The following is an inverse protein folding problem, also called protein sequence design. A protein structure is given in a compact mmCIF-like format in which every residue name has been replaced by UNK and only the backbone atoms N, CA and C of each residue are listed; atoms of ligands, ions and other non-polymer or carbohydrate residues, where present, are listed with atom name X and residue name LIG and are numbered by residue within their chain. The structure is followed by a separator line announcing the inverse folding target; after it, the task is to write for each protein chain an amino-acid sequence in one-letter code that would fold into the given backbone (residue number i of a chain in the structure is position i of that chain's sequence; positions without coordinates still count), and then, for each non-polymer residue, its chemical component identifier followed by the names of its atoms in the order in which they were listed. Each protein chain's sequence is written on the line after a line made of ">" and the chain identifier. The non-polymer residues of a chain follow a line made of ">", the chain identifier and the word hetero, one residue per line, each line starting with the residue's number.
data_IF_687287305817
#
_entry.id   IF_687287305817
#
_cell.length_a   1.000
_cell.length_b   1.000
_cell.length_c   1.000
_cell.angle_alpha   90.00
_cell.angle_beta   90.00
_cell.angle_gamma   90.00
#
_symmetry.space_group_name_H-M   'P 1'
#
loop_
_entity.id
_entity.type
_entity.pdbx_description
1 polymer ?
#
# COMPACT_ATOMS: atom_id res chain seq x y z
N UNK A 1 18.92 25.79 6.38
CA UNK A 1 19.46 25.61 4.76
C UNK A 1 18.53 24.47 4.77
N UNK A 2 17.58 24.78 3.47
CA UNK A 2 16.88 23.95 2.83
C UNK A 2 17.31 22.70 1.98
N UNK A 3 16.98 21.77 2.70
CA UNK A 3 17.96 20.58 2.56
C UNK A 3 17.53 20.13 1.02
N UNK A 4 18.68 19.98 -0.26
CA UNK A 4 18.04 19.44 -1.46
C UNK A 4 17.56 18.16 -1.49
N UNK A 5 17.31 17.00 -0.46
CA UNK A 5 16.99 15.66 -1.23
C UNK A 5 16.64 14.96 0.36
N UNK A 6 15.31 14.84 0.84
CA UNK A 6 15.24 13.92 1.96
C UNK A 6 15.16 12.59 2.55
N UNK A 7 15.60 12.30 0.86
CA UNK A 7 16.38 10.73 1.02
C UNK A 7 16.95 10.57 -0.03
N UNK A 8 18.32 9.44 0.13
CA UNK A 8 19.14 9.41 -0.99
C UNK A 8 19.35 7.87 -0.87
N UNK A 9 19.12 7.36 -2.71
CA UNK A 9 19.72 5.87 -2.37
C UNK A 9 21.06 5.98 -3.68
N UNK A 10 21.86 4.79 -3.25
CA UNK A 10 23.32 5.28 -4.45
C UNK A 10 23.41 3.82 -4.57
N UNK A 11 23.34 3.35 -5.55
CA UNK A 11 23.70 1.71 -6.47
C UNK A 11 23.41 0.80 -5.14
N UNK A 12 21.92 0.94 -5.16
CA UNK A 12 21.29 0.35 -4.19
C UNK A 12 20.89 -0.99 -4.61
N UNK A 13 21.57 -2.82 -3.95
CA UNK A 13 20.89 -4.08 -4.09
C UNK A 13 20.54 -4.35 -3.39
N UNK A 14 19.35 -5.66 -3.17
CA UNK A 14 19.37 -6.23 -2.26
C UNK A 14 19.19 -7.98 -2.92
N UNK A 15 20.14 -8.45 -2.13
CA UNK A 15 20.12 -10.15 -2.43
C UNK A 15 19.64 -11.18 -1.92
N UNK A 16 18.80 -12.18 -1.97
CA UNK A 16 18.23 -13.23 -1.17
C UNK A 16 18.56 -14.81 -1.16
N UNK A 17 19.59 -14.68 -0.42
CA UNK A 17 19.99 -16.20 -1.22
C UNK A 17 19.47 -17.29 -0.80
N UNK A 18 19.28 -18.32 -1.67
CA UNK A 18 20.56 -18.63 -2.63
C UNK A 18 20.63 -18.22 -4.18
N UNK A 19 19.81 -17.59 -4.85
CA UNK A 19 19.94 -17.03 -5.65
C UNK A 19 18.89 -15.80 -6.53
N UNK A 20 17.93 -15.14 -5.49
CA UNK A 20 17.26 -14.25 -5.77
C UNK A 20 17.60 -12.78 -5.35
N UNK A 21 18.22 -11.87 -6.63
CA UNK A 21 18.23 -10.18 -6.43
C UNK A 21 16.96 -9.87 -6.60
N UNK A 22 16.40 -9.29 -5.59
CA UNK A 22 15.37 -8.57 -6.12
C UNK A 22 15.28 -6.95 -6.27
N UNK A 23 16.31 -6.10 -5.84
CA UNK A 23 16.76 -4.80 -6.53
C UNK A 23 18.39 -5.47 -6.79
N UNK A 24 18.04 -3.99 -7.92
CA UNK A 24 19.38 -3.98 -8.33
C UNK A 24 20.02 -2.72 -8.86
N UNK A 25 20.89 -2.17 -8.66
CA UNK A 25 21.71 -1.02 -9.04
C UNK A 25 20.53 0.76 -8.93
N UNK A 26 19.68 0.25 -7.52
CA UNK A 26 18.53 1.53 -7.57
C UNK A 26 19.40 2.91 -7.49
N UNK A 27 19.69 4.10 -7.83
CA UNK A 27 20.14 4.78 -7.78
C UNK A 27 19.03 6.26 -7.80
N UNK A 28 18.68 6.83 -6.48
CA UNK A 28 17.54 7.86 -6.66
C UNK A 28 17.55 8.97 -5.30
N UNK A 29 16.92 9.68 -6.02
CA UNK A 29 17.06 10.78 -4.68
C UNK A 29 15.54 11.47 -4.40
N UNK A 30 14.97 11.39 -3.31
CA UNK A 30 13.90 11.89 -2.94
C UNK A 30 13.84 13.80 -2.59
N UNK A 31 13.03 14.30 -3.38
CA UNK A 31 12.87 15.29 -2.98
C UNK A 31 11.39 15.65 -1.39
N UNK A 32 12.14 16.34 -0.69
CA UNK A 32 11.04 17.20 0.73
C UNK A 32 9.78 17.40 -0.22
N UNK A 33 8.34 17.07 0.08
CA UNK A 33 7.27 17.05 -0.30
C UNK A 33 6.68 16.54 -1.46
N UNK A 34 7.54 15.61 -2.16
CA UNK A 34 6.92 14.80 -3.19
C UNK A 34 6.33 13.25 -2.59
N UNK A 35 4.88 13.03 -3.91
CA UNK A 35 3.93 12.30 -3.56
C UNK A 35 4.34 11.44 -4.25
N UNK A 36 4.89 10.00 -4.08
CA UNK A 36 5.68 8.94 -4.98
C UNK A 36 4.92 7.73 -5.18
N UNK A 37 4.26 7.19 -5.77
CA UNK A 37 3.16 6.18 -6.15
C UNK A 37 4.15 4.49 -6.24
N UNK A 38 4.80 3.71 -5.40
CA UNK A 38 5.42 2.89 -6.16
C UNK A 38 4.75 1.41 -6.58
N UNK A 39 5.26 1.62 -8.13
CA UNK A 39 4.57 0.22 -8.75
C UNK A 39 5.37 -0.57 -9.43
N UNK A 40 4.91 -2.32 -9.39
CA UNK A 40 5.78 -3.19 -10.14
C UNK A 40 5.10 -4.56 -9.98
N UNK A 41 5.75 -5.43 -10.83
CA UNK A 41 4.71 -7.08 -10.70
C UNK A 41 5.19 -6.95 -9.10
N UNK A 42 4.48 -8.40 -8.82
CA UNK A 42 4.65 -9.56 -7.47
C UNK A 42 5.94 -9.40 -7.55
N UNK A 43 6.83 -9.28 -5.73
CA UNK A 43 8.17 -9.88 -6.04
C UNK A 43 8.97 -8.65 -6.50
N UNK A 44 8.66 -7.78 -7.29
CA UNK A 44 9.48 -6.64 -7.99
C UNK A 44 10.36 -5.96 -6.88
N UNK A 45 10.35 -6.06 -5.41
CA UNK A 45 11.26 -5.74 -4.50
C UNK A 45 10.25 -4.10 -3.93
N UNK A 46 9.07 -4.15 -4.14
CA UNK A 46 8.42 -2.42 -3.23
C UNK A 46 8.52 -2.57 -1.95
N UNK A 47 8.39 -3.75 -1.79
CA UNK A 47 8.09 -3.54 0.36
C UNK A 47 9.46 -3.69 0.80
N UNK A 48 10.30 -4.52 -0.23
CA UNK A 48 11.95 -4.85 0.42
C UNK A 48 12.53 -3.45 0.17
N UNK A 49 11.92 -2.61 -0.85
CA UNK A 49 12.90 -0.78 -0.97
C UNK A 49 12.08 -0.15 0.32
N UNK A 50 10.96 -0.18 0.51
CA UNK A 50 10.51 0.85 1.82
C UNK A 50 11.20 0.08 3.02
N UNK A 51 11.26 -1.04 3.60
CA UNK A 51 11.77 -1.69 4.53
C UNK A 51 13.01 -1.29 4.86
N UNK A 52 13.96 -1.09 3.36
CA UNK A 52 15.23 -0.11 3.63
C UNK A 52 15.06 1.13 3.74
N UNK A 53 14.52 1.59 3.15
CA UNK A 53 13.70 3.00 3.27
C UNK A 53 13.90 3.42 4.91
N UNK A 54 13.08 2.69 5.59
CA UNK A 54 12.92 2.77 6.54
C UNK A 54 13.82 2.56 7.94
N UNK A 55 14.60 1.89 7.18
CA UNK A 55 15.98 1.43 7.89
C UNK A 55 15.49 0.02 8.95
N UNK A 56 14.60 -1.14 8.02
CA UNK A 56 14.00 -1.75 8.67
C UNK A 56 14.55 -3.44 7.95
N UNK A 57 15.48 -2.95 7.19
CA UNK A 57 16.62 -4.29 6.82
C UNK A 57 17.87 -3.40 6.22
N UNK A 58 18.98 -4.24 6.85
CA UNK A 58 20.38 -4.15 6.04
C UNK A 58 21.52 -4.51 5.43
N UNK A 59 20.83 -5.65 4.80
CA UNK A 59 20.94 -6.75 4.07
C UNK A 59 21.31 -6.15 2.66
N UNK A 60 21.55 -5.02 1.97
CA UNK A 60 21.41 -4.10 1.60
C UNK A 60 23.06 -4.09 1.03
N UNK A 61 23.46 -3.70 -0.21
CA UNK A 61 24.72 -3.44 -0.91
C UNK A 61 24.59 -1.92 -1.34
N UNK A 62 25.58 -0.85 -1.57
CA UNK A 62 25.21 0.24 -1.50
C UNK A 62 25.07 1.43 -0.66
N UNK A 63 24.47 2.28 -0.65
CA UNK A 63 24.19 3.66 0.02
C UNK A 63 22.55 3.60 0.31
N UNK A 64 22.06 3.72 1.38
CA UNK A 64 20.90 4.05 1.28
C UNK A 64 20.55 4.77 3.20
N UNK A 65 20.31 6.43 2.74
CA UNK A 65 20.30 7.06 3.53
C UNK A 65 19.24 8.31 3.70
N UNK A 66 18.78 8.54 4.91
CA UNK A 66 18.04 9.05 5.22
C UNK A 66 18.87 10.41 5.69
N UNK A 67 18.30 11.84 5.09
CA UNK A 67 19.12 13.07 5.43
C UNK A 67 18.84 13.67 7.12
N UNK A 68 19.75 13.94 7.58
CA UNK A 68 19.94 14.31 9.28
C UNK A 68 19.35 15.09 9.64
N UNK A 69 18.26 14.60 10.67
CA UNK A 69 17.14 15.78 11.10
C UNK A 69 15.68 15.82 10.55
N UNK A 70 15.45 14.70 9.72
CA UNK A 70 14.08 14.35 8.90
C UNK A 70 14.05 12.79 9.91
N UNK A 71 12.85 12.61 10.07
CA UNK A 71 12.25 11.39 10.30
C UNK A 71 11.40 10.82 9.25
N UNK A 72 11.22 9.35 9.45
CA UNK A 72 10.75 8.20 8.89
C UNK A 72 9.28 7.73 9.55
N UNK A 73 8.79 7.17 8.43
CA UNK A 73 7.61 6.52 9.43
C UNK A 73 7.07 5.45 8.54
N UNK A 74 7.23 4.29 8.92
CA UNK A 74 6.66 3.11 7.87
C UNK A 74 4.96 2.58 8.29
N UNK A 75 4.72 2.41 7.70
CA UNK A 75 3.56 1.46 7.64
C UNK A 75 3.49 0.36 7.19
N UNK A 76 3.64 -0.77 8.13
CA UNK A 76 4.20 -2.53 7.52
C UNK A 76 2.65 -3.10 7.15
N UNK A 77 2.78 -4.11 6.50
CA UNK A 77 1.69 -5.01 6.13
C UNK A 77 1.15 -5.52 7.55
N UNK A 78 1.81 -6.30 8.17
CA UNK A 78 1.55 -6.55 9.28
C UNK A 78 2.12 -5.75 10.83
N UNK A 79 1.26 -4.94 10.91
CA UNK A 79 1.30 -3.80 11.93
C UNK A 79 2.08 -4.55 13.70
N UNK A 80 2.93 -3.68 14.43
CA UNK A 80 2.86 -4.07 15.72
C UNK A 80 1.79 -3.14 16.39
N UNK A 81 1.45 -3.64 17.33
CA UNK A 81 0.67 -2.85 18.18
C UNK A 81 1.11 -3.20 19.60
N UNK A 82 0.60 -2.43 20.86
CA UNK A 82 0.95 -2.86 22.40
C UNK A 82 0.19 -3.58 22.19
N UNK A 83 -0.10 -4.57 23.23
CA UNK A 83 -0.95 -5.65 23.29
C UNK A 83 -1.59 -5.14 24.51
N UNK A 84 -0.59 -4.39 25.49
CA UNK A 84 -0.98 -4.30 26.83
C UNK A 84 -1.80 -2.73 26.92
N UNK A 85 -2.14 -2.25 25.99
CA UNK A 85 -2.34 -1.01 25.88
C UNK A 85 -4.41 -1.36 24.91
N UNK A 86 -4.67 -0.77 25.37
CA UNK A 86 -6.39 -0.68 24.56
C UNK A 86 -6.29 0.43 22.77
N UNK A 87 -6.97 0.66 22.52
CA UNK A 87 -7.03 1.32 20.96
C UNK A 87 -6.20 2.76 21.09
N UNK A 88 -7.08 3.29 21.60
CA UNK A 88 -7.00 4.93 21.98
C UNK A 88 -5.62 4.83 22.71
N UNK A 89 -4.93 3.95 23.43
CA UNK A 89 -3.42 4.20 23.85
C UNK A 89 -2.21 4.05 22.44
N UNK A 90 -2.77 2.89 22.21
CA UNK A 90 -2.17 2.89 20.56
C UNK A 90 -2.05 4.02 19.77
N UNK A 91 -3.08 4.80 19.55
CA UNK A 91 -2.74 5.99 18.84
C UNK A 91 -1.92 7.19 19.58
N UNK A 92 -2.47 7.28 20.62
CA UNK A 92 -1.97 7.78 21.40
C UNK A 92 -0.28 8.01 21.47
N UNK A 93 0.35 6.89 21.23
CA UNK A 93 1.85 6.79 21.34
C UNK A 93 2.25 6.80 20.25
N UNK A 94 1.77 7.80 19.24
CA UNK A 94 1.94 8.16 17.75
C UNK A 94 2.30 9.76 18.25
N UNK A 95 1.55 10.54 18.91
CA UNK A 95 1.21 11.71 19.59
C UNK A 95 1.98 11.82 20.70
N UNK A 96 2.90 11.28 21.20
CA UNK A 96 3.33 11.58 22.62
C UNK A 96 4.43 12.41 23.27
N UNK A 97 5.30 12.67 21.93
CA UNK A 97 6.04 13.99 22.03
C UNK A 97 5.35 15.25 22.13
N UNK A 98 4.21 15.41 21.12
CA UNK A 98 3.25 16.16 21.52
C UNK A 98 2.40 16.52 22.88
N UNK A 99 2.11 15.39 23.39
CA UNK A 99 1.24 15.05 24.46
C UNK A 99 2.04 15.44 25.84
N UNK A 100 3.12 14.84 25.84
CA UNK A 100 4.16 15.56 26.37
C UNK A 100 4.20 17.13 26.73
N UNK A 101 4.07 17.90 25.45
CA UNK A 101 4.69 18.94 25.90
C UNK A 101 3.24 19.61 26.66
N UNK A 102 1.66 19.45 26.16
CA UNK A 102 0.62 19.63 27.25
C UNK A 102 1.20 19.43 28.60
N UNK A 103 1.41 18.31 28.89
CA UNK A 103 1.69 17.99 30.28
C UNK A 103 3.11 18.84 30.87
N UNK A 104 3.31 18.83 30.10
CA UNK A 104 4.58 19.79 30.53
C UNK A 104 4.26 21.13 30.84
N UNK A 105 3.34 21.31 30.33
CA UNK A 105 2.87 23.29 30.51
C UNK A 105 1.95 22.95 31.63
N UNK A 106 1.13 21.92 32.04
CA UNK A 106 -0.09 21.94 33.21
C UNK A 106 1.14 21.93 34.27
N UNK A 107 2.56 20.97 34.50
CA UNK A 107 3.14 21.21 35.07
C UNK A 107 3.83 22.38 35.43
N UNK A 108 4.23 23.02 34.37
CA UNK A 108 4.65 24.53 34.78
C UNK A 108 3.54 25.71 35.01
N UNK A 109 2.57 25.43 34.73
CA UNK A 109 1.38 25.98 34.58
C UNK A 109 1.15 25.86 36.68
N UNK A 110 1.27 24.71 37.00
CA UNK A 110 1.48 24.16 38.61
C UNK A 110 2.38 24.88 39.14
N UNK A 111 3.42 25.94 38.62
CA UNK A 111 4.41 25.77 39.27
C UNK A 111 4.18 27.43 39.66
N UNK A 112 3.60 27.94 38.91
CA UNK A 112 3.08 29.39 39.36
C UNK A 112 2.23 29.80 40.54
N UNK A 113 1.28 28.39 40.75
CA UNK A 113 1.39 28.42 42.40
C UNK A 113 1.76 27.76 43.76
N UNK A 114 3.36 28.05 43.00
CA UNK A 114 4.05 27.80 44.72
C UNK A 114 4.81 28.98 44.65
N UNK A 115 4.39 29.54 45.99
CA UNK A 115 4.75 30.64 46.71
C UNK A 115 6.66 30.81 46.78
N UNK A 116 7.33 29.72 46.48
CA UNK A 116 8.99 29.69 46.48
C UNK A 116 9.18 29.36 45.47
N UNK A 117 8.54 29.78 44.23
CA UNK A 117 8.97 29.56 43.04
C UNK A 117 9.69 30.66 42.27
N UNK A 118 10.85 30.17 41.33
CA UNK A 118 11.10 31.62 40.66
C UNK A 118 10.51 31.97 39.21
N UNK A 119 9.56 32.83 39.79
CA UNK A 119 8.37 33.14 38.95
C UNK A 119 9.57 34.14 37.11
N UNK A 120 10.42 34.55 37.25
CA UNK A 120 10.98 34.62 35.84
C UNK A 120 11.63 33.37 35.19
N UNK A 121 12.19 32.36 35.68
CA UNK A 121 12.22 31.33 35.48
C UNK A 121 10.97 30.55 34.91
N UNK A 122 10.12 30.42 35.94
CA UNK A 122 8.48 29.65 35.12
C UNK A 122 7.89 30.48 33.89
N UNK A 123 8.09 32.13 34.19
CA UNK A 123 7.61 32.78 32.54
C UNK A 123 8.63 32.57 31.59
N UNK A 124 9.73 32.09 31.41
CA UNK A 124 10.67 31.65 30.65
C UNK A 124 10.10 30.08 29.99
N UNK A 125 9.93 29.20 30.73
CA UNK A 125 9.10 27.70 30.70
C UNK A 125 8.23 28.24 29.89
N UNK A 126 7.42 28.53 30.42
CA UNK A 126 5.97 28.99 29.55
C UNK A 126 6.25 29.51 28.24
N UNK A 127 6.82 30.93 28.43
CA UNK A 127 6.65 31.26 26.99
C UNK A 127 7.32 30.08 25.62
N UNK A 128 8.52 29.20 26.40
CA UNK A 128 9.34 28.21 25.25
C UNK A 128 8.25 26.87 24.89
N UNK A 129 7.07 26.48 25.99
CA UNK A 129 6.09 25.74 25.92
C UNK A 129 5.24 26.43 24.77
N UNK A 130 5.11 27.30 25.24
CA UNK A 130 3.92 27.97 24.43
C UNK A 130 4.04 27.95 22.95
N UNK A 131 5.15 28.50 22.52
CA UNK A 131 6.01 28.46 21.02
C UNK A 131 5.97 27.30 20.63
N UNK A 132 6.54 26.15 21.51
CA UNK A 132 6.05 24.41 20.98
C UNK A 132 5.02 23.83 20.89
N UNK A 133 4.03 24.44 21.70
CA UNK A 133 2.72 23.93 21.12
C UNK A 133 1.85 24.67 19.94
N UNK A 134 2.47 26.04 20.14
CA UNK A 134 1.53 26.53 18.76
C UNK A 134 1.96 25.98 17.40
N UNK A 135 3.66 26.01 17.34
CA UNK A 135 4.00 25.06 16.30
C UNK A 135 3.81 23.67 16.11
N UNK A 136 3.39 22.90 16.57
CA UNK A 136 2.69 21.58 16.45
C UNK A 136 1.42 22.23 16.73
N UNK A 137 0.36 23.00 16.69
CA UNK A 137 -1.14 22.53 17.04
C UNK A 137 -1.51 21.75 18.02
N UNK A 138 -1.02 21.80 19.70
CA UNK A 138 -0.89 21.05 20.31
C UNK A 138 -2.37 21.15 20.67
N UNK A 139 -2.77 22.06 21.24
CA UNK A 139 -3.83 22.10 21.88
C UNK A 139 -5.47 21.70 20.69
N UNK A 140 -5.24 21.58 19.35
CA UNK A 140 -6.28 20.58 18.64
C UNK A 140 -6.00 19.45 18.93
N UNK A 141 -5.08 18.82 20.13
CA UNK A 141 -4.49 16.82 19.65
C UNK A 141 -5.60 16.53 19.76
N UNK A 142 -6.21 16.50 20.96
CA UNK A 142 -7.73 15.49 20.95
C UNK A 142 -8.17 15.61 19.86
N UNK A 143 -8.90 17.05 19.41
CA UNK A 143 -9.98 16.58 18.34
C UNK A 143 -9.11 16.52 17.02
N UNK A 144 -8.11 16.59 17.08
CA UNK A 144 -7.29 15.69 15.40
C UNK A 144 -7.37 14.83 15.34
N UNK A 145 -7.13 13.96 16.90
CA UNK A 145 -7.22 12.20 16.95
C UNK A 145 -8.55 11.82 16.51
N UNK A 146 -9.55 12.40 17.19
CA UNK A 146 -10.81 11.93 17.38
C UNK A 146 -11.64 12.14 16.07
N UNK A 147 -11.27 12.57 15.17
CA UNK A 147 -11.03 12.90 13.41
C UNK A 147 -10.79 12.45 12.97
N UNK A 148 -9.25 11.75 13.21
CA UNK A 148 -8.56 10.94 12.43
C UNK A 148 -9.35 9.31 12.43
N UNK A 149 -9.30 9.07 13.91
CA UNK A 149 -10.17 7.98 14.21
C UNK A 149 -11.38 7.17 13.48
N UNK A 150 -12.28 8.37 13.37
CA UNK A 150 -13.43 8.10 13.23
C UNK A 150 -13.13 8.31 11.26
N UNK A 151 -12.66 9.03 11.02
CA UNK A 151 -12.61 9.40 9.63
C UNK A 151 -12.00 7.82 8.99
N UNK A 152 -10.87 7.11 9.97
CA UNK A 152 -10.28 5.45 9.22
C UNK A 152 -11.11 4.45 9.99
N UNK A 153 -12.59 4.98 10.35
CA UNK A 153 -13.29 3.56 11.50
C UNK A 153 -12.58 2.49 12.00
N UNK A 154 -11.50 3.54 13.11
CA UNK A 154 -11.27 2.82 14.11
C UNK A 154 -11.87 1.64 15.07
N UNK A 155 -11.76 1.20 15.25
CA UNK A 155 -12.35 0.22 16.58
C UNK A 155 -12.97 0.83 17.86
N UNK A 156 -13.65 1.05 18.56
CA UNK A 156 -13.83 1.75 20.04
C UNK A 156 -12.59 1.97 20.92
N UNK A 157 -12.36 3.25 21.12
CA UNK A 157 -11.46 3.63 22.10
C UNK A 157 -10.75 2.49 22.88
N UNK A 158 -11.43 2.00 23.64
CA UNK A 158 -11.01 1.00 25.17
C UNK A 158 -11.02 -0.95 24.67
N UNK A 159 -11.55 -0.62 23.39
CA UNK A 159 -11.44 -2.08 22.64
C UNK A 159 -9.52 -2.65 23.06
N UNK A 160 -9.89 -4.14 23.24
CA UNK A 160 -8.44 -4.48 23.53
C UNK A 160 -8.05 -5.09 22.17
N UNK A 161 -6.76 -4.64 22.12
CA UNK A 161 -6.09 -5.03 20.81
C UNK A 161 -5.73 -6.36 20.52
N UNK A 162 -5.75 -6.90 21.86
CA UNK A 162 -5.53 -8.42 21.15
C UNK A 162 -6.37 -8.89 20.48
N UNK A 163 -7.85 -8.54 20.58
CA UNK A 163 -8.52 -9.16 19.38
C UNK A 163 -9.51 -8.89 18.60
N UNK A 164 -8.70 -7.56 18.00
CA UNK A 164 -8.75 -7.12 16.96
C UNK A 164 -8.70 -7.91 15.65
N UNK A 165 -9.29 -7.51 14.29
CA UNK A 165 -9.13 -8.53 12.84
C UNK A 165 -7.58 -7.62 12.69
N UNK A 166 -6.72 -8.23 12.04
CA UNK A 166 -5.46 -8.01 11.20
C UNK A 166 -6.18 -6.62 10.14
N UNK A 167 -7.29 -6.39 9.49
CA UNK A 167 -7.73 -5.00 9.25
C UNK A 167 -7.77 -4.09 10.56
N UNK A 168 -8.83 -4.57 11.27
CA UNK A 168 -8.80 -3.43 12.20
C UNK A 168 -7.49 -2.96 13.02
N UNK A 169 -6.00 -3.79 13.36
CA UNK A 169 -4.86 -3.67 13.68
C UNK A 169 -4.36 -2.20 12.62
N UNK A 170 -4.80 -3.01 11.47
CA UNK A 170 -3.64 -1.84 10.41
C UNK A 170 -4.63 -0.44 10.64
N UNK A 171 -5.61 -0.05 10.23
CA UNK A 171 -6.32 1.18 10.99
C UNK A 171 -6.14 1.80 11.79
N UNK A 172 -5.70 1.49 13.15
CA UNK A 172 -5.41 1.69 14.20
C UNK A 172 -3.55 1.99 14.13
N UNK A 173 -2.72 1.57 13.38
CA UNK A 173 -1.60 1.40 13.07
C UNK A 173 -1.27 2.62 12.31
N UNK A 174 -2.43 2.29 11.07
CA UNK A 174 -1.81 3.51 9.88
C UNK A 174 -2.65 5.04 10.76
N UNK A 175 -3.91 5.46 11.62
CA UNK A 175 -4.05 5.93 12.66
C UNK A 175 -3.13 7.07 13.21
N UNK A 176 -1.97 5.99 14.25
CA UNK A 176 -1.08 6.55 14.66
C UNK A 176 0.32 6.86 13.72
N UNK A 177 -0.07 6.13 12.95
CA UNK A 177 0.95 6.61 11.94
C UNK A 177 0.92 8.42 11.18
N UNK A 178 -0.08 8.47 10.95
CA UNK A 178 -0.49 9.67 10.17
C UNK A 178 -0.61 11.05 11.28
N UNK A 179 -0.78 10.64 12.72
CA UNK A 179 -1.05 11.04 13.56
C UNK A 179 0.73 11.53 14.46
N UNK A 180 1.11 10.90 13.69
CA UNK A 180 2.96 11.21 14.44
C UNK A 180 3.55 12.21 12.92
N UNK A 181 2.93 12.44 12.32
CA UNK A 181 3.60 13.35 10.63
C UNK A 181 5.05 13.00 10.70
N UNK A 182 5.55 11.67 10.24
CA UNK A 182 7.05 11.73 9.76
C UNK A 182 7.37 12.52 8.31
N UNK A 183 8.18 13.36 8.47
CA UNK A 183 8.92 14.07 7.69
C UNK A 183 8.53 13.00 5.99
N UNK A 184 9.50 12.08 5.98
CA UNK A 184 8.84 10.52 4.85
C UNK A 184 8.03 9.87 5.56
N UNK A 185 6.96 9.33 4.92
CA UNK A 185 5.70 8.84 5.07
C UNK A 185 6.17 7.88 3.99
N UNK A 186 6.15 5.97 4.81
CA UNK A 186 5.97 5.00 3.76
C UNK A 186 4.76 3.95 4.00
N UNK A 187 4.70 4.00 2.98
CA UNK A 187 2.86 3.28 3.24
C UNK A 187 3.12 1.96 2.11
N UNK A 188 2.96 1.00 2.57
CA UNK A 188 2.69 -0.40 2.13
C UNK A 188 1.03 -0.69 1.90
N UNK A 189 0.68 -0.80 0.40
CA UNK A 189 -0.96 -0.80 0.84
C UNK A 189 -1.96 -0.05 1.36
N UNK A 190 -1.85 0.98 1.63
CA UNK A 190 -2.36 1.63 2.43
C UNK A 190 -4.07 1.38 2.27
N UNK A 191 -4.49 1.37 1.18
CA UNK A 191 -5.78 1.43 0.67
C UNK A 191 -6.39 -0.18 0.87
N UNK A 192 -5.50 -0.96 1.55
CA UNK A 192 -6.37 -2.39 2.08
C UNK A 192 -6.96 -2.25 2.43
N UNK A 193 -8.13 -3.03 2.86
CA UNK A 193 -9.08 -2.99 4.44
C UNK A 193 -9.75 -1.86 4.65
N UNK A 194 -9.23 -1.05 3.69
CA UNK A 194 -10.51 0.89 3.90
C UNK A 194 -11.98 0.33 3.30
N UNK A 195 -12.62 0.94 3.47
CA UNK A 195 -13.61 1.33 2.94
C UNK A 195 -13.66 2.64 1.74
N UNK A 196 -14.83 2.99 0.82
CA UNK A 196 -14.64 3.64 0.24
C UNK A 196 -14.08 5.32 0.60
N UNK A 197 -15.27 5.71 1.60
CA UNK A 197 -15.23 6.75 2.72
C UNK A 197 -13.84 7.10 3.43
N UNK A 198 -13.11 6.10 3.74
CA UNK A 198 -11.95 5.71 4.71
C UNK A 198 -10.94 6.44 3.67
N UNK A 199 -10.79 5.73 2.29
CA UNK A 199 -10.20 6.06 1.30
C UNK A 199 -10.11 7.13 1.12
N UNK A 200 -11.20 8.11 0.46
CA UNK A 200 -11.03 9.16 0.01
C UNK A 200 -11.00 9.97 0.74
N UNK A 201 -11.28 10.28 2.44
CA UNK A 201 -10.01 10.72 3.31
C UNK A 201 -9.03 10.77 3.73
N UNK A 202 -8.56 9.69 3.08
CA UNK A 202 -6.77 9.47 3.28
C UNK A 202 -6.05 9.70 1.86
N UNK A 203 -7.01 10.03 1.00
CA UNK A 203 -6.40 10.69 -0.42
C UNK A 203 -6.04 12.18 -0.54
N UNK A 204 -7.12 12.85 0.94
CA UNK A 204 -7.24 14.06 1.01
C UNK A 204 -6.27 14.36 1.88
N UNK A 205 -6.04 13.55 2.67
CA UNK A 205 -4.83 13.94 4.29
C UNK A 205 -3.23 13.71 3.73
N UNK A 206 -3.50 12.77 2.22
CA UNK A 206 -1.87 12.44 2.18
C UNK A 206 -1.58 13.14 1.08
N UNK A 207 -2.58 14.30 -0.08
CA UNK A 207 -2.87 15.63 -0.94
C UNK A 207 -2.27 16.44 -0.22
N UNK A 208 -2.75 16.60 1.06
CA UNK A 208 -2.05 17.94 1.77
C UNK A 208 -1.11 17.83 2.71
N UNK A 209 -0.60 16.62 2.76
CA UNK A 209 0.53 16.55 3.79
C UNK A 209 1.85 17.26 3.55
N UNK A 210 2.58 17.74 4.38
CA UNK A 210 3.64 18.53 4.30
C UNK A 210 4.64 17.81 3.94
N UNK A 211 4.65 16.93 4.60
CA UNK A 211 6.36 15.70 4.50
C UNK A 211 5.82 15.08 3.10
N UNK A 212 6.84 14.11 2.70
CA UNK A 212 7.39 13.35 1.14
C UNK A 212 6.74 12.24 2.00
N UNK A 213 5.54 11.83 0.72
CA UNK A 213 5.09 9.98 0.75
C UNK A 213 5.38 9.40 0.23
N UNK A 214 5.67 8.38 0.17
CA UNK A 214 6.19 7.02 -0.90
C UNK A 214 5.12 6.13 -0.73
N UNK A 215 3.80 5.31 -1.23
CA UNK A 215 3.25 4.67 -1.06
C UNK A 215 3.34 3.50 -2.02
N UNK A 216 3.61 2.24 -1.69
CA UNK A 216 3.28 1.25 -2.61
C UNK A 216 1.59 1.12 -2.71
N UNK A 217 0.86 1.15 -3.90
CA UNK A 217 -0.77 0.73 -4.17
C UNK A 217 -0.89 0.29 -5.39
N UNK A 218 -1.82 -0.90 -5.52
CA UNK A 218 -2.55 -1.65 -6.58
C UNK A 218 -4.10 -0.55 -7.61
N UNK A 219 -4.37 0.72 -6.14
CA UNK A 219 -5.44 1.62 -6.27
C UNK A 219 -4.89 2.52 -7.58
N UNK A 220 -5.68 2.67 -8.77
CA UNK A 220 -5.16 3.72 -9.60
C UNK A 220 -5.95 4.93 -9.27
N UNK A 221 -6.87 5.25 -8.55
CA UNK A 221 -7.81 6.71 -8.24
C UNK A 221 -6.73 6.84 -6.85
N UNK A 222 -6.42 6.17 -6.29
CA UNK A 222 -5.15 6.46 -5.29
C UNK A 222 -3.88 7.27 -6.11
N UNK A 223 -3.35 6.49 -6.88
CA UNK A 223 -2.22 7.00 -7.64
C UNK A 223 -2.44 7.80 -9.04
N UNK A 224 -3.48 8.06 -9.45
CA UNK A 224 -4.18 9.46 -10.00
C UNK A 224 -4.10 10.76 -9.15
N UNK A 225 -4.97 10.54 -8.20
CA UNK A 225 -5.31 11.94 -7.32
C UNK A 225 -4.16 12.19 -6.44
N UNK A 226 -3.60 11.66 -5.80
CA UNK A 226 -1.96 12.05 -4.45
C UNK A 226 -1.10 12.03 -5.36
N UNK A 227 -0.80 11.19 -6.23
CA UNK A 227 0.91 10.72 -7.09
C UNK A 227 1.39 11.95 -7.90
N UNK A 228 2.57 12.41 -7.50
CA UNK A 228 3.17 13.32 -8.50
C UNK A 228 4.27 12.90 -9.48
N UNK A 229 4.29 11.49 -9.00
CA UNK A 229 5.67 11.04 -9.46
C UNK A 229 4.79 9.12 -9.36
N UNK A 230 5.51 8.71 -10.41
CA UNK A 230 5.13 7.07 -10.98
C UNK A 230 6.82 6.44 -9.97
N UNK A 231 7.21 5.67 -9.58
CA UNK A 231 8.24 4.51 -9.33
C UNK A 231 8.25 3.49 -9.71
N UNK A 232 8.26 2.82 -10.77
CA UNK A 232 7.94 1.46 -11.56
C UNK A 232 9.53 0.85 -11.05
N UNK A 233 9.34 -0.24 -10.71
CA UNK A 233 10.24 -1.15 -10.16
C UNK A 233 10.12 -2.26 -10.70
N UNK A 234 10.77 -2.65 -11.99
CA UNK A 234 10.75 -3.98 -13.24
C UNK A 234 12.16 -4.34 -13.29
N UNK A 235 12.00 -5.69 -12.93
CA UNK A 235 13.42 -6.39 -12.88
C UNK A 235 14.31 -6.07 -11.99
N UNK A 236 14.05 -5.77 -10.94
CA UNK A 236 15.31 -5.12 -9.75
C UNK A 236 15.52 -3.64 -10.18
N UNK A 237 15.18 -3.16 -11.27
CA UNK A 237 15.74 -2.10 -11.48
C UNK A 237 14.56 -0.70 -11.30
N UNK A 238 14.76 0.86 -11.28
CA UNK A 238 13.82 1.72 -10.50
C UNK A 238 13.76 2.57 -11.73
N UNK A 239 12.35 3.12 -12.20
CA UNK A 239 12.31 3.84 -13.25
C UNK A 239 11.42 4.99 -12.81
N UNK A 240 12.12 6.04 -12.67
CA UNK A 240 11.16 7.30 -11.71
C UNK A 240 10.66 7.93 -13.43
N UNK A 241 9.17 8.52 -12.74
CA UNK A 241 8.68 9.15 -14.39
C UNK A 241 7.70 10.34 -13.32
N UNK A 242 8.10 11.54 -14.17
CA UNK A 242 7.04 12.39 -13.29
C UNK A 242 5.51 12.68 -13.98
N UNK A 243 4.52 12.70 -13.15
CA UNK A 243 3.46 12.35 -13.96
C UNK A 243 2.46 11.81 -12.60
N UNK A 244 0.58 11.85 -13.23
CA UNK A 244 0.22 10.60 -12.68
C UNK A 244 0.09 9.18 -13.09
N UNK A 245 -0.83 8.46 -12.75
CA UNK A 245 -1.12 7.05 -13.03
C UNK A 245 -1.06 6.42 -14.78
N UNK A 246 -2.00 7.43 -14.92
CA UNK A 246 -2.39 8.27 -16.38
C UNK A 246 -1.49 8.09 -17.44
N UNK A 247 -0.53 9.35 -17.29
CA UNK A 247 0.30 9.63 -17.89
C UNK A 247 1.12 8.30 -18.00
N UNK A 248 1.93 8.18 -16.94
CA UNK A 248 2.45 6.39 -16.79
C UNK A 248 2.43 5.81 -17.79
N UNK A 249 1.16 5.50 -17.62
CA UNK A 249 0.36 3.89 -18.74
C UNK A 249 0.39 4.73 -20.12
N UNK A 250 0.34 5.47 -20.38
CA UNK A 250 0.52 6.12 -21.85
C UNK A 250 2.01 5.96 -22.39
N UNK A 251 2.07 6.65 -21.63
CA UNK A 251 4.21 6.56 -21.61
C UNK A 251 4.38 4.82 -21.58
N UNK A 252 3.66 3.99 -20.77
CA UNK A 252 4.14 2.60 -20.93
C UNK A 252 3.85 1.36 -22.22
N UNK A 253 2.56 2.48 -22.23
CA UNK A 253 2.14 1.78 -23.60
C UNK A 253 3.24 1.97 -24.75
N UNK A 254 3.28 3.03 -24.88
CA UNK A 254 4.39 2.93 -26.43
C UNK A 254 5.49 2.85 -26.12
N UNK A 255 5.76 2.82 -24.80
CA UNK A 255 7.04 1.76 -24.67
C UNK A 255 7.36 0.32 -24.84
N UNK A 256 6.28 -0.51 -24.11
CA UNK A 256 6.07 -1.27 -24.57
C UNK A 256 5.57 -1.70 -26.28
N UNK A 257 5.20 -1.15 -26.74
CA UNK A 257 4.75 -1.04 -28.58
C UNK A 257 6.07 -0.90 -29.02
N UNK A 258 7.22 -0.30 -28.56
CA UNK A 258 8.48 -0.10 -29.47
C UNK A 258 9.40 -1.14 -28.80
N UNK A 259 9.69 -1.77 -27.76
CA UNK A 259 10.01 -3.07 -27.04
C UNK A 259 9.57 -4.30 -27.74
N UNK A 260 8.15 -4.48 -28.24
CA UNK A 260 7.40 -5.05 -29.14
C UNK A 260 8.29 -4.91 -30.75
N UNK A 261 8.07 -4.17 -31.03
CA UNK A 261 8.75 -3.92 -32.44
C UNK A 261 10.08 -4.06 -32.32
N UNK A 262 11.21 -3.49 -31.60
CA UNK A 262 12.31 -3.99 -31.27
C UNK A 262 12.83 -5.60 -31.42
N UNK A 263 11.90 -6.50 -30.19
CA UNK A 263 12.01 -7.89 -30.16
C UNK A 263 11.45 -8.21 -30.99
N UNK A 264 10.86 -7.97 -32.61
CA UNK A 264 9.96 -8.61 -33.06
C UNK A 264 11.10 -8.21 -34.41
N UNK A 265 11.95 -7.33 -34.20
CA UNK A 265 12.79 -6.68 -35.46
C UNK A 265 14.47 -7.71 -35.13
N UNK A 266 14.68 -7.85 -33.58
CA UNK A 266 15.46 -8.97 -32.99
C UNK A 266 15.50 -10.61 -33.57
N UNK A 267 13.99 -10.86 -33.35
CA UNK A 267 13.62 -12.04 -33.15
C UNK A 267 14.33 -12.62 -35.18
N UNK A 268 13.66 -11.74 -36.20
CA UNK A 268 13.82 -11.65 -37.40
C UNK A 268 15.30 -11.82 -37.77
N UNK A 269 16.09 -11.15 -36.85
CA UNK A 269 17.35 -11.30 -37.16
C UNK A 269 17.95 -12.31 -36.66
N UNK A 270 18.06 -13.00 -35.36
CA UNK A 270 18.17 -14.15 -34.97
C UNK A 270 17.27 -15.47 -35.76
N UNK A 271 16.80 -15.21 -36.02
CA UNK A 271 16.00 -16.47 -37.69
C UNK A 271 16.70 -16.44 -38.71
N UNK A 272 17.46 -15.01 -39.34
CA UNK A 272 18.07 -15.18 -40.38
C UNK A 272 19.92 -15.57 -40.12
N UNK A 273 20.20 -15.27 -38.84
CA UNK A 273 21.53 -15.64 -38.29
C UNK A 273 21.43 -17.41 -38.35
N UNK A 274 20.11 -17.48 -37.34
CA UNK A 274 20.32 -19.30 -37.30
C UNK A 274 20.14 -20.19 -38.91
N UNK A 275 19.33 -19.50 -39.97
CA UNK A 275 19.10 -20.17 -41.16
C UNK A 275 20.78 -20.05 -41.64
N UNK A 276 21.45 -19.04 -41.50
CA UNK A 276 23.05 -19.15 -42.14
C UNK A 276 23.91 -19.64 -41.72
N UNK A 277 23.88 -20.12 -40.15
CA UNK A 277 24.40 -20.89 -39.25
C UNK A 277 24.12 -22.25 -39.99
N UNK A 278 23.02 -22.45 -40.01
CA UNK A 278 22.72 -24.28 -40.97
C UNK A 278 23.12 -24.07 -42.37
N UNK A 279 23.56 -23.51 -43.29
CA UNK A 279 23.86 -23.11 -44.56
C UNK A 279 25.66 -24.21 -44.17
N UNK A 280 25.89 -24.69 -45.61
CA UNK A 280 26.97 -25.43 -45.93
C UNK A 280 28.51 -24.96 -45.56
N UNK A 281 29.28 -25.64 -44.80
CA UNK A 281 30.35 -25.63 -44.07
C UNK A 281 31.60 -24.82 -45.27
N UNK A 282 31.81 -24.66 -45.66
CA UNK A 282 32.43 -23.97 -47.17
C UNK A 282 32.24 -22.12 -46.76
N UNK A 283 30.92 -22.02 -45.95
CA UNK A 283 30.73 -20.72 -45.73
C UNK A 283 31.61 -20.29 -44.78
N UNK A 284 31.71 -20.74 -44.13
CA UNK A 284 32.06 -20.65 -42.24
C UNK A 284 33.49 -20.21 -42.33
N UNK A 285 34.39 -20.53 -42.82
CA UNK A 285 35.89 -20.46 -43.04
C UNK A 285 36.91 -19.16 -42.73
N UNK A 286 35.90 -17.67 -43.12
CA UNK A 286 36.75 -16.46 -43.04
C UNK A 286 35.69 -15.22 -42.24
N UNK A 287 35.02 -15.91 -41.42
CA UNK A 287 33.74 -14.59 -40.60
C UNK A 287 32.86 -15.33 -39.74
N UNK A 288 33.33 -17.10 -38.77
CA UNK A 288 32.35 -17.41 -38.60
C UNK A 288 32.29 -17.17 -36.93
N UNK A 289 34.15 -16.77 -36.11
CA UNK A 289 33.88 -16.24 -34.69
C UNK A 289 33.54 -15.23 -34.12
N UNK A 290 33.23 -13.94 -34.61
CA UNK A 290 32.74 -12.90 -34.65
C UNK A 290 31.06 -12.48 -34.42
N UNK A 291 30.89 -13.34 -35.86
CA UNK A 291 29.72 -13.34 -35.65
C UNK A 291 28.50 -14.53 -34.97
N UNK A 292 29.16 -15.55 -34.83
CA UNK A 292 28.92 -16.84 -33.49
C UNK A 292 28.75 -16.06 -32.29
N UNK A 293 29.94 -15.14 -32.12
CA UNK A 293 29.94 -14.22 -30.63
C UNK A 293 28.45 -13.49 -30.50
N UNK A 294 28.36 -12.57 -32.11
CA UNK A 294 27.01 -11.79 -31.60
C UNK A 294 25.91 -12.52 -31.85
N UNK A 295 25.87 -13.84 -32.69
CA UNK A 295 24.87 -14.50 -32.26
C UNK A 295 24.46 -14.73 -30.70
N UNK A 296 24.99 -15.15 -29.79
CA UNK A 296 25.14 -15.51 -28.59
C UNK A 296 24.83 -14.51 -27.49
N UNK A 297 25.86 -13.57 -28.07
CA UNK A 297 25.08 -12.14 -27.21
C UNK A 297 23.92 -12.03 -27.72
N UNK A 298 23.11 -12.00 -28.92
CA UNK A 298 21.89 -11.37 -29.08
C UNK A 298 20.92 -12.24 -28.78
N UNK A 299 21.47 -13.96 -28.36
CA UNK A 299 20.27 -14.92 -28.15
C UNK A 299 20.68 -14.74 -26.25
N UNK A 300 21.40 -14.52 -25.66
CA UNK A 300 21.50 -14.11 -24.21
C UNK A 300 20.92 -13.08 -24.21
N UNK A 301 20.67 -11.88 -24.86
CA UNK A 301 19.73 -10.48 -24.87
C UNK A 301 18.33 -10.85 -25.12
N UNK A 302 18.01 -11.90 -25.92
CA UNK A 302 16.84 -12.23 -26.31
C UNK A 302 16.11 -13.25 -25.06
N UNK A 303 16.82 -14.22 -24.71
CA UNK A 303 16.65 -14.77 -23.20
C UNK A 303 16.11 -14.07 -22.26
N UNK A 304 17.03 -13.14 -21.68
CA UNK A 304 17.01 -12.25 -20.56
C UNK A 304 15.38 -11.13 -21.03
N UNK A 305 15.18 -10.87 -22.05
CA UNK A 305 14.29 -9.85 -22.58
C UNK A 305 12.79 -10.69 -22.68
N UNK A 306 12.99 -11.98 -23.13
CA UNK A 306 11.38 -12.83 -22.93
C UNK A 306 10.87 -13.24 -21.58
N UNK A 307 11.76 -12.56 -20.37
CA UNK A 307 11.11 -12.87 -19.22
C UNK A 307 9.96 -11.15 -19.13
N UNK A 308 9.69 -11.69 -19.91
CA UNK A 308 8.30 -10.62 -19.86
C UNK A 308 7.19 -11.19 -18.70
N UNK A 309 6.32 -9.94 -18.34
CA UNK A 309 4.89 -10.20 -17.73
C UNK A 309 4.64 -11.62 -18.10
N UNK A 310 4.31 -12.90 -17.73
CA UNK A 310 3.18 -13.64 -18.11
C UNK A 310 2.02 -13.08 -17.98
N UNK A 311 1.16 -13.12 -19.15
CA UNK A 311 -0.17 -12.75 -19.20
C UNK A 311 -0.56 -14.16 -18.73
N UNK A 312 -0.79 -13.57 -17.06
CA UNK A 312 -1.79 -14.51 -16.19
C UNK A 312 -3.15 -14.22 -16.47
N UNK A 313 -3.81 -14.66 -17.42
CA UNK A 313 -5.21 -14.96 -17.71
C UNK A 313 -6.04 -15.94 -16.73
N UNK A 314 -6.21 -15.34 -15.60
CA UNK A 314 -7.42 -16.23 -14.78
C UNK A 314 -8.50 -16.40 -15.58
N UNK A 315 -8.34 -17.70 -15.62
CA UNK A 315 -9.77 -18.41 -16.67
C UNK A 315 -11.09 -19.08 -15.42
N UNK A 316 -11.85 -18.46 -15.03
CA UNK A 316 -12.53 -18.95 -14.27
C UNK A 316 -13.67 -20.02 -14.83
N UNK A 317 -14.13 -21.25 -14.49
CA UNK A 317 -14.56 -21.99 -15.76
C UNK A 317 -16.17 -22.12 -15.32
N UNK A 318 -16.44 -22.58 -16.51
CA UNK A 318 -17.74 -21.62 -16.98
C UNK A 318 -18.35 -23.29 -15.86
N UNK A 319 -19.32 -22.56 -15.43
CA UNK A 319 -20.66 -23.51 -13.98
C UNK A 319 -21.44 -24.79 -14.76
N UNK A 320 -21.71 -25.40 -14.35
CA UNK A 320 -22.91 -26.01 -14.67
C UNK A 320 -23.97 -25.37 -15.01
N UNK A 321 -25.34 -25.39 -16.20
CA UNK A 321 -26.66 -24.92 -16.32
C UNK A 321 -27.42 -24.74 -15.12
N UNK A 322 -27.73 -23.35 -14.70
CA UNK A 322 -28.76 -22.90 -14.00
C UNK A 322 -29.44 -22.58 -14.21
N UNK A 323 -30.94 -22.88 -12.93
CA UNK A 323 -32.01 -22.87 -13.35
C UNK A 323 -32.43 -20.93 -13.53
N UNK A 324 -33.62 -20.98 -14.09
CA UNK A 324 -34.30 -19.68 -13.26
C UNK A 324 -34.27 -18.84 -12.11
N UNK A 325 -34.10 -19.48 -11.08
CA UNK A 325 -33.88 -19.34 -10.10
C UNK A 325 -32.71 -19.49 -9.24
N UNK A 326 -31.74 -18.77 -9.12
CA UNK A 326 -30.59 -18.82 -8.38
C UNK A 326 -30.60 -18.68 -6.78
N UNK A 327 -30.54 -17.12 -6.63
CA UNK A 327 -30.78 -17.11 -5.29
C UNK A 327 -31.78 -16.28 -5.00
N UNK A 328 -32.48 -16.93 -3.95
CA UNK A 328 -34.11 -16.05 -4.06
C UNK A 328 -33.76 -15.36 -1.54
N UNK A 329 -34.14 -14.40 -1.62
CA UNK A 329 -33.46 -13.53 -0.23
C UNK A 329 -34.92 -13.35 0.35
N UNK A 330 -35.34 -13.66 1.11
CA UNK A 330 -37.27 -12.93 1.33
C UNK A 330 -37.07 -12.34 2.93
N UNK A 331 -37.28 -11.22 2.89
CA UNK A 331 -37.32 -10.70 4.70
C UNK A 331 -35.98 -11.41 5.78
N UNK A 332 -35.04 -11.21 4.80
CA UNK A 332 -34.05 -11.17 6.09
C UNK A 332 -33.79 -10.50 7.13
N UNK A 333 -33.36 -10.97 8.02
CA UNK A 333 -32.75 -10.50 9.13
C UNK A 333 -32.15 -11.02 9.97
N UNK A 334 -30.67 -10.24 10.55
CA UNK A 334 -29.85 -10.85 11.06
C UNK A 334 -28.69 -9.57 11.58
N UNK A 335 -29.05 -9.50 13.29
CA UNK A 335 -28.18 -9.15 14.02
C UNK A 335 -26.88 -10.13 15.23
N UNK A 336 -26.21 -9.46 15.51
CA UNK A 336 -25.16 -9.62 16.61
C UNK A 336 -25.36 -8.91 17.85
N UNK A 337 -25.43 -9.42 19.41
CA UNK A 337 -26.05 -8.83 20.22
C UNK A 337 -26.77 -7.38 20.19
N UNK A 338 -26.77 -6.45 20.27
CA UNK A 338 -27.63 -5.15 20.40
C UNK A 338 -27.01 -4.59 18.69
N UNK A 339 -26.29 -5.08 18.20
CA UNK A 339 -25.52 -4.72 16.72
C UNK A 339 -26.64 -5.42 15.20
N UNK A 340 -27.81 -4.94 14.89
CA UNK A 340 -28.65 -5.01 13.47
C UNK A 340 -27.54 -4.81 12.57
N UNK A 341 -27.64 -5.94 11.39
CA UNK A 341 -26.45 -5.81 10.66
C UNK A 341 -27.33 -5.86 8.91
N UNK A 342 -28.57 -6.74 8.89
CA UNK A 342 -29.48 -6.60 8.04
C UNK A 342 -30.99 -6.69 8.36
N UNK A 343 -31.79 -5.65 7.70
CA UNK A 343 -33.01 -5.85 8.29
C UNK A 343 -34.13 -5.66 6.99
N UNK A 344 -34.89 -6.71 6.86
CA UNK A 344 -36.25 -6.47 6.06
C UNK A 344 -35.73 -7.12 4.46
N UNK A 345 -34.47 -7.59 3.88
CA UNK A 345 -33.63 -7.42 3.19
C UNK A 345 -34.38 -8.71 2.44
N UNK A 346 -34.95 -8.58 1.20
CA UNK A 346 -35.56 -9.41 0.21
C UNK A 346 -34.98 -8.78 -1.25
N UNK A 347 -34.76 -9.74 -2.00
CA UNK A 347 -33.65 -9.64 -3.27
C UNK A 347 -34.03 -10.95 -4.36
N UNK A 348 -34.11 -11.15 -5.34
CA UNK A 348 -33.72 -12.31 -6.13
C UNK A 348 -32.91 -12.15 -7.15
N UNK A 349 -31.46 -13.31 -7.42
CA UNK A 349 -30.50 -13.27 -7.98
C UNK A 349 -30.89 -14.49 -9.58
N UNK A 350 -31.22 -13.78 -10.98
CA UNK A 350 -31.62 -14.32 -11.47
C UNK A 350 -30.15 -15.13 -12.41
N UNK A 351 -30.43 -16.10 -13.61
CA UNK A 351 -29.11 -16.30 -14.42
C UNK A 351 -28.31 -15.67 -14.57
N UNK A 352 -26.94 -15.68 -15.15
CA UNK A 352 -25.86 -14.92 -14.99
C UNK A 352 -26.05 -13.28 -14.53
N UNK A 353 -26.84 -13.59 -13.43
CA UNK A 353 -26.62 -11.85 -12.84
C UNK A 353 -25.20 -11.95 -12.24
N UNK A 354 -24.51 -11.08 -12.29
CA UNK A 354 -23.60 -9.91 -11.21
C UNK A 354 -23.90 -9.24 -10.38
N UNK A 355 -23.45 -9.65 -9.29
CA UNK A 355 -24.37 -8.59 -8.31
C UNK A 355 -22.63 -7.80 -7.52
N UNK A 356 -22.99 -6.76 -7.47
CA UNK A 356 -21.79 -5.48 -6.72
C UNK A 356 -22.41 -5.60 -5.07
N UNK A 357 -21.54 -5.97 -3.97
CA UNK A 357 -21.96 -5.76 -2.91
C UNK A 357 -21.03 -4.83 -2.59
N UNK A 358 -21.56 -3.87 -2.03
CA UNK A 358 -20.79 -2.66 -1.45
C UNK A 358 -21.27 -2.14 -0.50
N UNK A 359 -20.51 -1.09 0.64
CA UNK A 359 -20.90 -0.94 2.17
C UNK A 359 -20.23 -0.70 2.54
N UNK A 360 -19.61 -0.36 3.60
CA UNK A 360 -18.63 0.29 5.18
C UNK A 360 -18.75 -1.34 5.65
N UNK A 361 -17.11 -1.51 6.09
CA UNK A 361 -16.45 -2.54 6.74
C UNK A 361 -17.67 -2.84 8.06
N UNK A 362 -17.83 -3.95 7.93
CA UNK A 362 -18.37 -4.36 9.09
C UNK A 362 -19.84 -4.13 9.33
N UNK A 363 -20.55 -3.79 8.10
CA UNK A 363 -21.64 -3.65 7.38
C UNK A 363 -22.92 -5.15 7.18
N UNK A 364 -21.94 -6.20 7.56
CA UNK A 364 -22.14 -7.44 7.62
C UNK A 364 -22.19 -8.31 6.20
N UNK A 365 -21.30 -7.52 5.11
CA UNK A 365 -21.39 -8.15 3.50
C UNK A 365 -20.79 -9.82 4.09
N UNK A 366 -19.95 -9.67 4.88
CA UNK A 366 -19.33 -11.69 5.01
C UNK A 366 -20.12 -12.09 5.57
N UNK A 367 -21.10 -11.88 6.41
CA UNK A 367 -22.14 -12.59 7.37
C UNK A 367 -23.24 -12.67 6.24
N UNK A 368 -23.09 -12.02 5.14
CA UNK A 368 -24.77 -12.29 3.94
C UNK A 368 -24.23 -13.59 3.41
N UNK A 369 -22.77 -13.30 2.75
CA UNK A 369 -21.62 -14.94 2.03
C UNK A 369 -22.36 -16.31 3.36
N UNK A 370 -21.93 -15.83 4.22
CA UNK A 370 -21.89 -17.25 5.28
C UNK A 370 -23.36 -17.32 5.56
N UNK A 371 -24.46 -16.59 5.54
CA UNK A 371 -25.68 -17.34 5.35
C UNK A 371 -26.34 -18.06 3.94
N UNK A 372 -25.77 -16.86 2.77
CA UNK A 372 -25.88 -17.69 1.34
C UNK A 372 -24.81 -19.16 1.43
N UNK A 373 -24.28 -19.03 2.41
CA UNK A 373 -23.72 -20.68 1.82
C UNK A 373 -23.72 -21.66 2.98
N UNK A 374 -25.43 -21.51 3.71
CA UNK A 374 -25.51 -21.88 4.71
C UNK A 374 -24.43 -22.10 6.18
N UNK A 375 -23.69 -21.42 6.20
CA UNK A 375 -22.72 -21.27 7.48
C UNK A 375 -23.67 -20.70 8.68
N UNK A 376 -23.79 -19.41 8.43
CA UNK A 376 -24.91 -19.00 9.40
C UNK A 376 -26.26 -19.40 9.07
N UNK A 377 -27.17 -18.98 10.17
CA UNK A 377 -28.63 -19.29 10.32
C UNK A 377 -29.22 -17.73 10.47
N UNK A 378 -30.13 -17.13 9.40
CA UNK A 378 -30.56 -16.03 9.71
C UNK A 378 -31.17 -16.24 10.88
N UNK A 379 -31.87 -14.63 11.36
CA UNK A 379 -32.19 -14.68 12.49
C UNK A 379 -34.36 -14.46 12.50
N UNK A 380 -34.39 -13.87 11.13
CA UNK A 380 -35.53 -14.17 10.35
C UNK A 380 -35.53 -14.15 9.35
N UNK A 381 -36.44 -14.37 8.81
CA UNK A 381 -36.95 -14.25 6.83
C UNK A 381 -36.20 -15.72 6.51
N UNK A 382 -35.84 -15.74 5.01
CA UNK A 382 -35.66 -16.78 4.26
C UNK A 382 -34.66 -16.88 3.62
N UNK A 383 -33.48 -17.38 3.27
CA UNK A 383 -32.16 -17.84 2.05
C UNK A 383 -32.76 -18.81 1.40
N UNK A 384 -33.26 -19.01 0.05
CA UNK A 384 -33.29 -19.85 -0.74
C UNK A 384 -32.39 -20.03 -1.78
N UNK A 385 -31.26 -21.09 -2.16
CA UNK A 385 -30.33 -21.43 -3.00
C UNK A 385 -31.19 -22.35 -3.92
N UNK A 386 -31.33 -22.04 -5.38
CA UNK A 386 -31.69 -23.17 -6.17
C UNK A 386 -30.90 -24.23 -6.16
N UNK A 387 -31.95 -25.99 -6.64
CA UNK A 387 -31.33 -27.03 -6.40
C UNK A 387 -30.06 -26.89 -7.64
N UNK A 388 -29.89 -26.12 -8.61
CA UNK A 388 -28.64 -26.71 -9.74
C UNK A 388 -27.75 -25.43 -9.17
N UNK A 389 -27.28 -24.53 -8.37
CA UNK A 389 -26.51 -24.04 -7.65
C UNK A 389 -25.43 -24.75 -7.12
N UNK A 390 -24.29 -24.46 -7.59
CA UNK A 390 -22.92 -25.21 -6.82
C UNK A 390 -22.49 -23.69 -6.33
N UNK A 391 -22.27 -23.49 -5.39
CA UNK A 391 -21.38 -22.37 -4.59
C UNK A 391 -20.15 -22.65 -4.61
N UNK A 392 -19.27 -21.64 -5.36
CA UNK A 392 -18.00 -21.36 -4.93
C UNK A 392 -17.63 -20.05 -3.95
N UNK A 393 -17.09 -20.14 -2.83
CA UNK A 393 -16.96 -19.49 -1.75
C UNK A 393 -15.31 -19.14 -1.52
N UNK A 394 -15.07 -18.25 -1.54
CA UNK A 394 -13.48 -17.48 -1.23
C UNK A 394 -13.88 -16.91 -0.65
N UNK A 395 -12.50 -17.00 0.69
CA UNK A 395 -12.75 -15.95 2.12
C UNK A 395 -11.81 -14.55 1.94
N UNK A 396 -12.48 -13.73 2.92
CA UNK A 396 -11.43 -12.80 2.36
C UNK A 396 -10.17 -12.54 2.92
#
# INVERSE_FOLDING_TARGET
>A
MAHEFIYTCYKLARFYPPDRTILENISLSFYPGAKIGVIGSNGSGKSSLLRIMAGRDDGYTGEARLTPGFTVGLLEQEPQLDMTKDVLGNVMDGVAPIRDLLTRYDEVMAMWGDPDADYDKVGALQADLEAKIEAADAWSLDRNVEIAMDALRCPPNEADVSKLSGGEKRRVALCRLLLSRPDLLLLDEPTNHLDAESVDWLERFLKEYPGTVVAITHDRYFLDNVASWILELDRGRGFPFEGNYTSWLEQKQTRLEGEEKLSDTRTRTLQRELEWVKMSPKARQAKGKARLAAYDKLHAEAMAAERGPDKLEIAIPAGPRLGDNVIVVENLTKGFGDRLLIENLSFSLPPAGIVGIIGPNGAGKTTLFSMLTGQEAPDSGTVTVGDTVQLSYVDQ
#
